data_IF_417946199369
#
_entry.id   IF_417946199369
#
_cell.length_a   1.000
_cell.length_b   1.000
_cell.length_c   1.000
_cell.angle_alpha   90.00
_cell.angle_beta   90.00
_cell.angle_gamma   90.00
#
_symmetry.space_group_name_H-M   'P 1'
#
loop_
_entity.id
_entity.type
_entity.pdbx_description
1 polymer ?
#
# COMPACT_ATOMS: atom_id res chain seq x y z
N UNK A 1 2.79 -5.01 11.31
CA UNK A 1 2.12 -5.10 10.01
C UNK A 1 2.70 -6.32 9.45
N UNK A 2 1.71 -7.62 9.26
CA UNK A 2 2.08 -8.64 8.35
C UNK A 2 1.20 -9.23 6.99
N UNK A 3 2.08 -10.00 6.81
CA UNK A 3 1.65 -10.23 4.72
C UNK A 3 -0.33 -10.42 5.05
N UNK A 4 -0.86 -11.10 6.26
CA UNK A 4 -1.96 -11.43 6.14
C UNK A 4 -3.02 -10.26 6.65
N UNK A 5 -2.47 -9.52 7.38
CA UNK A 5 -3.17 -8.53 8.17
C UNK A 5 -3.45 -7.22 6.47
N UNK A 6 -2.23 -7.67 6.12
CA UNK A 6 -2.00 -6.36 4.84
C UNK A 6 -3.51 -6.97 3.70
N UNK A 7 -3.17 -8.21 3.42
CA UNK A 7 -4.27 -9.40 2.93
C UNK A 7 -5.76 -8.63 3.16
N UNK A 8 -5.88 -9.10 4.80
CA UNK A 8 -7.09 -9.06 4.93
C UNK A 8 -7.84 -7.47 5.08
N UNK A 9 -6.88 -6.53 5.06
CA UNK A 9 -7.54 -4.96 5.08
C UNK A 9 -7.58 -4.56 3.89
N UNK A 10 -7.25 -5.49 2.44
CA UNK A 10 -6.53 -4.68 0.94
C UNK A 10 -7.57 -3.48 0.88
N UNK A 11 -9.25 -4.35 0.92
CA UNK A 11 -10.23 -3.71 0.70
C UNK A 11 -10.72 -2.67 0.88
N UNK A 12 -10.13 -2.01 2.22
CA UNK A 12 -10.23 -0.81 3.13
C UNK A 12 -8.92 0.15 2.29
N UNK A 13 -7.95 -0.65 2.36
CA UNK A 13 -6.39 0.06 2.36
C UNK A 13 -6.21 0.61 1.15
N UNK A 14 -6.53 -0.05 0.13
CA UNK A 14 -6.11 0.38 -1.49
C UNK A 14 -7.05 1.70 -1.80
N UNK A 15 -8.25 1.71 -1.27
CA UNK A 15 -9.02 3.26 -1.39
C UNK A 15 -8.41 4.63 -0.35
N UNK A 16 -7.90 4.29 0.57
CA UNK A 16 -7.19 5.46 1.38
C UNK A 16 -5.96 5.45 0.90
N UNK A 17 -5.14 4.65 0.28
CA UNK A 17 -3.66 4.58 -0.33
C UNK A 17 -3.76 5.67 -1.43
N UNK A 18 -4.73 4.89 -2.06
CA UNK A 18 -4.99 5.90 -3.46
C UNK A 18 -5.28 7.52 -3.21
N UNK A 19 -6.31 7.94 -2.18
CA UNK A 19 -6.52 9.43 -2.06
C UNK A 19 -4.94 10.05 -1.61
N UNK A 20 -4.34 9.08 -0.56
CA UNK A 20 -3.00 9.68 0.08
C UNK A 20 -1.53 9.53 -1.08
N UNK A 21 -2.20 8.78 -1.74
CA UNK A 21 -1.18 8.41 -2.90
C UNK A 21 -1.41 8.40 -4.28
N UNK A 22 -1.39 9.56 -5.05
CA UNK A 22 -2.13 9.58 -5.81
C UNK A 22 -1.71 8.82 -7.71
N UNK A 23 0.10 8.59 -7.33
CA UNK A 23 0.99 7.82 -8.23
C UNK A 23 0.43 6.50 -8.44
N UNK A 24 -0.07 6.33 -7.17
CA UNK A 24 -0.51 4.54 -7.41
C UNK A 24 -1.72 4.21 -7.78
N UNK A 25 -2.02 4.21 -9.34
CA UNK A 25 -2.95 3.95 -10.08
C UNK A 25 -4.05 2.85 -9.60
N UNK A 26 -5.29 3.34 -9.92
CA UNK A 26 -6.05 1.52 -9.75
C UNK A 26 -5.58 0.35 -10.78
N UNK A 27 -4.92 0.61 -11.94
CA UNK A 27 -4.06 -0.35 -12.20
C UNK A 27 -3.11 -1.15 -11.53
N UNK A 28 -2.82 -0.12 -11.12
CA UNK A 28 -1.28 -0.53 -10.05
C UNK A 28 -1.62 -1.65 -8.92
N UNK A 29 -3.06 -1.08 -8.66
CA UNK A 29 -3.24 -1.18 -7.32
C UNK A 29 -3.70 -2.57 -7.46
N UNK A 30 -4.67 -2.90 -9.06
CA UNK A 30 -5.52 -4.15 -9.44
C UNK A 30 -4.12 -5.52 -8.96
N UNK A 31 -2.81 -5.10 -9.72
CA UNK A 31 -1.73 -5.64 -9.63
C UNK A 31 -0.99 -5.98 -8.16
N UNK A 32 -1.31 -5.66 -7.22
CA UNK A 32 -0.89 -6.00 -6.31
C UNK A 32 -1.93 -7.06 -5.33
N UNK A 33 -3.60 -6.74 -5.52
CA UNK A 33 -4.56 -7.25 -5.09
C UNK A 33 -4.00 -7.77 -3.42
N UNK A 34 -3.62 -7.17 -2.78
CA UNK A 34 -3.33 -7.62 -1.30
C UNK A 34 -2.22 -8.12 -1.22
N UNK A 35 -0.83 -8.46 -2.64
CA UNK A 35 0.00 -8.50 -2.14
C UNK A 35 1.24 -7.77 -0.90
N UNK A 36 1.73 -7.82 -0.04
CA UNK A 36 2.97 -7.04 -0.20
C UNK A 36 3.97 -6.75 -0.82
N UNK A 37 4.29 -7.82 -0.90
CA UNK A 37 5.66 -7.17 -1.88
C UNK A 37 5.38 -6.89 -3.20
N UNK A 38 4.43 -7.24 -4.21
CA UNK A 38 4.09 -6.18 -5.13
C UNK A 38 3.72 -5.10 -4.34
N UNK A 39 2.87 -4.70 -3.46
CA UNK A 39 2.62 -3.34 -2.95
C UNK A 39 3.93 -2.90 -3.03
N UNK A 40 5.11 -3.00 -2.38
CA UNK A 40 6.26 -2.74 -2.02
C UNK A 40 7.35 -2.67 -3.41
N UNK A 41 6.73 -2.97 -4.30
CA UNK A 41 7.58 -3.23 -5.74
C UNK A 41 6.46 -2.30 -6.60
N UNK A 42 5.43 -2.22 -6.47
CA UNK A 42 4.89 -1.02 -7.13
C UNK A 42 5.32 0.57 -6.24
N UNK A 43 5.53 0.51 -5.15
CA UNK A 43 5.90 2.13 -4.50
C UNK A 43 7.29 2.21 -4.46
N UNK A 44 7.67 1.70 -4.93
CA UNK A 44 9.66 1.29 -5.53
C UNK A 44 9.52 2.35 -6.87
N UNK A 45 8.45 1.67 -7.58
CA UNK A 45 8.55 2.06 -9.19
C UNK A 45 7.85 3.48 -9.40
N UNK A 46 6.54 4.03 -8.21
CA UNK A 46 6.15 4.89 -8.59
C UNK A 46 6.43 6.60 -7.69
N UNK A 47 7.55 5.49 -6.46
CA UNK A 47 8.03 6.75 -5.50
C UNK A 47 9.45 6.81 -5.52
N UNK A 48 10.19 6.02 -5.89
CA UNK A 48 11.32 5.47 -5.32
C UNK A 48 12.03 6.46 -4.51
N UNK A 49 12.82 7.33 -3.85
CA UNK A 49 13.32 7.65 -3.21
C UNK A 49 12.19 8.23 -2.08
N UNK A 50 10.77 8.31 -2.35
CA UNK A 50 9.80 9.17 -1.24
C UNK A 50 9.48 7.61 -0.90
N UNK A 51 9.70 6.50 -0.95
CA UNK A 51 9.07 5.39 -0.83
C UNK A 51 8.87 4.79 1.03
N UNK A 52 10.13 5.56 1.53
CA UNK A 52 9.81 5.04 2.99
C UNK A 52 8.98 6.18 3.59
N UNK A 53 8.50 6.89 2.73
CA UNK A 53 7.11 7.70 3.36
C UNK A 53 6.31 6.87 2.93
N UNK A 54 6.07 6.35 2.17
CA UNK A 54 4.62 5.46 1.96
C UNK A 54 4.47 4.29 3.35
N UNK A 55 5.70 3.70 3.07
CA UNK A 55 5.60 2.33 3.72
C UNK A 55 5.62 2.59 5.03
N UNK A 56 5.95 4.21 5.59
CA UNK A 56 5.49 4.35 6.91
C UNK A 56 4.34 4.65 7.20
N UNK A 57 3.75 5.36 6.15
CA UNK A 57 2.34 5.92 6.48
C UNK A 57 1.44 4.23 6.29
N UNK A 58 1.69 3.27 5.44
CA UNK A 58 0.98 2.19 5.09
C UNK A 58 0.88 1.36 6.61
N UNK A 59 2.09 1.45 7.18
CA UNK A 59 2.51 0.65 8.52
C UNK A 59 1.36 1.25 9.51
N UNK A 60 1.34 2.00 9.47
CA UNK A 60 0.58 3.44 10.14
C UNK A 60 -0.79 3.02 10.19
N UNK A 61 -0.76 3.04 9.34
CA UNK A 61 -2.76 2.76 8.50
C UNK A 61 -2.90 1.52 9.34
N UNK A 62 -2.19 0.20 9.04
CA UNK A 62 -2.53 -1.18 9.45
C UNK A 62 -2.48 -1.03 10.83
N UNK A 63 -1.99 -0.09 11.63
CA UNK A 63 -1.21 -0.56 12.75
C UNK A 63 -2.82 0.38 13.47
N UNK A 64 -3.08 1.18 13.04
CA UNK A 64 -4.28 1.87 13.53
C UNK A 64 -5.65 1.27 13.52
N UNK A 65 -6.27 0.44 12.03
CA UNK A 65 -6.55 -0.54 11.60
C UNK A 65 -6.97 -2.12 12.06
N UNK A 66 -6.19 -2.43 13.42
CA UNK A 66 -6.46 -3.73 13.43
C UNK A 66 -7.67 -3.78 14.49
#
# INVERSE_FOLDING_TARGET
MNKEQFKGKWNQFKGEVKQQYGKLTDDDLKEVEGDYDKFQGKVQERYGDEKQAVEDWAENWHKNNT
#
